data_IF_203815856574
#
_entry.id   IF_203815856574
#
_cell.length_a   1.000
_cell.length_b   1.000
_cell.length_c   1.000
_cell.angle_alpha   90.00
_cell.angle_beta   90.00
_cell.angle_gamma   90.00
#
_symmetry.space_group_name_H-M   'P 1'
#
loop_
_entity.id
_entity.type
_entity.pdbx_description
1 polymer ?
#
# COMPACT_ATOMS: atom_id res chain seq x y z
N UNK A 1 -15.19 -2.11 7.98
CA UNK A 1 -13.41 -2.74 7.69
C UNK A 1 -12.33 -0.93 7.62
N UNK A 2 -12.50 -1.14 9.24
CA UNK A 2 -11.33 -0.08 9.55
C UNK A 2 -10.01 -0.45 8.55
N UNK A 3 -9.69 0.69 7.95
CA UNK A 3 -8.26 0.75 7.49
C UNK A 3 -7.54 1.80 8.10
N UNK A 4 -6.18 0.77 8.19
CA UNK A 4 -5.17 1.80 9.36
C UNK A 4 -3.80 1.83 8.23
N UNK A 5 -3.28 2.99 8.47
CA UNK A 5 -2.72 3.83 7.88
C UNK A 5 -0.98 2.97 7.54
N UNK A 6 -0.28 2.50 6.80
CA UNK A 6 0.73 1.60 6.69
C UNK A 6 2.19 1.68 7.58
N UNK A 7 2.29 3.29 7.58
CA UNK A 7 3.43 3.91 8.30
C UNK A 7 3.06 3.64 9.96
N UNK A 8 1.92 3.40 10.58
CA UNK A 8 1.58 3.74 11.85
C UNK A 8 2.52 2.07 12.32
N UNK A 9 2.36 0.92 11.88
CA UNK A 9 2.67 -0.36 11.64
C UNK A 9 4.52 -0.76 11.14
N UNK A 10 4.55 0.04 10.23
CA UNK A 10 5.96 0.47 9.06
C UNK A 10 6.99 1.33 8.98
N UNK A 11 6.72 2.03 9.90
CA UNK A 11 7.41 3.58 10.04
C UNK A 11 8.71 3.50 8.73
N UNK A 12 9.93 2.86 9.41
CA UNK A 12 11.04 2.94 8.69
C UNK A 12 11.01 2.56 6.92
N UNK A 13 10.27 1.59 6.63
CA UNK A 13 9.66 1.32 5.67
C UNK A 13 8.82 2.37 4.64
N UNK A 14 8.21 2.38 5.26
CA UNK A 14 7.17 3.89 4.63
C UNK A 14 7.87 4.86 4.43
N UNK A 15 8.57 5.39 5.23
CA UNK A 15 9.36 6.64 4.77
C UNK A 15 10.58 6.49 3.70
N UNK A 16 11.07 5.36 3.47
CA UNK A 16 11.78 4.95 2.14
C UNK A 16 11.04 4.79 0.72
N UNK A 17 9.66 4.15 1.33
CA UNK A 17 8.81 3.69 0.02
C UNK A 17 7.60 3.95 -0.45
N UNK A 18 7.01 5.18 0.31
CA UNK A 18 6.06 5.85 -0.04
C UNK A 18 6.32 6.70 -1.03
N UNK A 19 5.25 6.45 -2.07
CA UNK A 19 5.54 7.55 -3.19
C UNK A 19 4.91 8.69 -3.45
N UNK A 20 5.80 9.59 -3.36
CA UNK A 20 5.50 11.02 -3.89
C UNK A 20 5.12 11.33 -5.58
N UNK A 21 3.96 12.26 -5.61
CA UNK A 21 3.84 12.72 -7.19
C UNK A 21 4.38 14.42 -7.11
N UNK A 22 5.19 14.54 -7.46
CA UNK A 22 5.89 16.04 -7.69
C UNK A 22 4.90 16.86 -8.91
N UNK A 23 4.04 17.54 -8.66
CA UNK A 23 3.49 18.55 -9.54
C UNK A 23 4.44 19.75 -9.82
N UNK A 24 4.95 19.91 -11.13
CA UNK A 24 6.01 20.99 -11.40
C UNK A 24 5.02 21.17 -12.53
N UNK A 25 5.09 22.28 -12.83
CA UNK A 25 4.47 23.04 -14.02
C UNK A 25 3.27 22.31 -14.15
N UNK A 26 2.86 21.90 -13.48
CA UNK A 26 1.41 20.71 -14.15
C UNK A 26 0.45 21.77 -14.35
N UNK A 27 -0.26 21.41 -15.69
CA UNK A 27 -1.64 22.17 -15.79
C UNK A 27 -2.50 22.13 -15.03
N UNK A 28 -3.05 20.99 -14.26
CA UNK A 28 -4.15 20.14 -13.92
C UNK A 28 -3.92 20.22 -12.42
N UNK A 29 -2.90 20.42 -11.63
CA UNK A 29 -2.51 20.25 -9.98
C UNK A 29 -1.56 21.48 -9.59
N UNK A 30 -2.17 22.14 -8.78
CA UNK A 30 -1.40 22.78 -8.28
C UNK A 30 -0.12 22.52 -7.75
N UNK A 31 0.99 23.39 -8.37
CA UNK A 31 2.47 22.88 -7.90
C UNK A 31 2.70 22.37 -6.42
N UNK A 32 3.27 21.39 -6.39
CA UNK A 32 3.59 20.87 -4.70
C UNK A 32 3.82 19.22 -4.90
N UNK A 33 3.72 19.14 -3.55
CA UNK A 33 4.03 17.22 -3.13
C UNK A 33 2.56 16.49 -3.08
N UNK A 34 2.52 15.82 -3.44
CA UNK A 34 1.15 14.59 -3.40
C UNK A 34 2.18 13.20 -2.67
N UNK A 35 1.29 13.08 -1.70
CA UNK A 35 1.88 11.61 -1.03
C UNK A 35 1.12 10.54 -1.13
N UNK A 36 1.22 9.17 -1.72
CA UNK A 36 0.57 8.03 -1.93
C UNK A 36 0.45 7.61 -0.28
N UNK A 37 -0.16 7.74 0.50
CA UNK A 37 -0.11 7.08 2.36
C UNK A 37 -1.05 6.13 2.27
N UNK A 38 -0.28 5.11 2.14
CA UNK A 38 -1.29 3.57 1.93
C UNK A 38 -1.28 3.14 3.22
N UNK A 39 -2.85 2.91 3.18
CA UNK A 39 -3.44 2.28 4.15
C UNK A 39 -4.21 0.70 4.34
N UNK A 40 -4.42 -0.12 4.59
CA UNK A 40 -4.50 -1.66 4.63
C UNK A 40 -5.91 -2.12 5.77
N UNK A 41 -6.71 -2.54 5.28
CA UNK A 41 -8.00 -3.31 6.06
C UNK A 41 -7.21 -4.00 7.35
N UNK A 42 -7.73 -3.68 8.46
CA UNK A 42 -6.45 -4.40 9.77
C UNK A 42 -7.71 -5.54 10.26
N UNK A 43 -8.86 -6.19 9.77
CA UNK A 43 -9.69 -7.24 9.93
C UNK A 43 -8.79 -8.62 10.02
N UNK A 44 -9.00 -9.16 11.27
CA UNK A 44 -8.52 -10.72 11.33
C UNK A 44 -9.43 -11.01 10.20
N UNK A 45 -8.38 -11.83 9.19
CA UNK A 45 -8.79 -13.08 8.30
C UNK A 45 -9.56 -12.52 6.89
N UNK A 46 -8.93 -11.35 7.04
CA UNK A 46 -9.57 -10.48 5.49
C UNK A 46 -8.48 -10.47 4.54
N UNK A 47 -8.96 -10.95 3.58
CA UNK A 47 -8.03 -11.09 2.29
C UNK A 47 -8.56 -10.08 1.11
N UNK A 48 -8.86 -8.79 1.86
CA UNK A 48 -9.76 -7.90 1.07
C UNK A 48 -8.63 -7.55 -0.39
N UNK A 49 -7.86 -7.72 -1.02
CA UNK A 49 -6.45 -7.41 -1.22
C UNK A 49 -6.82 -6.05 -2.13
N UNK A 50 -6.75 -5.35 -1.50
CA UNK A 50 -7.28 -3.64 -1.71
C UNK A 50 -6.12 -2.84 -0.58
N UNK A 51 -5.96 -1.57 -1.04
CA UNK A 51 -5.27 -0.45 -0.53
C UNK A 51 -6.12 0.90 -0.79
N UNK A 52 -6.15 1.51 0.30
CA UNK A 52 -6.50 3.00 -0.13
C UNK A 52 -5.44 3.86 -0.17
N UNK A 53 -5.25 4.50 -0.98
CA UNK A 53 -3.94 5.50 -1.06
C UNK A 53 -4.58 6.94 -0.57
N UNK A 54 -4.17 6.98 0.56
CA UNK A 54 -4.80 8.64 1.10
C UNK A 54 -3.93 9.68 0.79
N UNK A 55 -4.28 10.34 -0.36
CA UNK A 55 -3.75 11.33 -1.28
C UNK A 55 -3.39 12.50 -0.16
N UNK A 56 -2.08 12.94 0.74
CA UNK A 56 -1.76 13.95 1.61
C UNK A 56 -1.06 14.95 0.58
N UNK A 57 -1.41 16.07 0.45
CA UNK A 57 -0.72 17.10 -0.17
C UNK A 57 -0.49 17.83 0.75
N UNK A 58 1.15 18.29 0.70
CA UNK A 58 1.98 19.20 1.74
C UNK A 58 1.65 20.42 1.38
N UNK A 59 1.24 21.15 0.96
CA UNK A 59 1.26 22.96 0.65
C UNK A 59 -0.19 22.55 1.41
N UNK A 60 -1.02 22.04 1.44
CA UNK A 60 -2.63 21.91 2.45
C UNK A 60 -2.40 21.30 3.51
N UNK A 61 -1.66 20.61 3.59
CA UNK A 61 -1.09 19.93 5.27
C UNK A 61 -2.39 18.80 5.43
N UNK A 62 -3.08 18.10 4.59
CA UNK A 62 -4.01 17.68 4.50
C UNK A 62 -4.13 16.44 3.39
N UNK A 63 -5.49 15.28 3.99
CA UNK A 63 -5.57 14.10 3.24
C UNK A 63 -6.73 15.40 1.73
N UNK A 64 -6.29 14.74 0.48
CA UNK A 64 -7.04 15.95 -0.72
C UNK A 64 -7.99 14.71 -1.34
N UNK A 65 -7.70 13.73 -1.17
CA UNK A 65 -8.21 12.13 -2.29
C UNK A 65 -8.42 11.11 -1.39
N UNK A 66 -9.23 10.16 -1.36
CA UNK A 66 -9.43 8.92 -0.96
C UNK A 66 -9.38 8.04 -2.06
N UNK A 67 -8.09 7.14 -2.61
CA UNK A 67 -8.59 6.43 -3.70
C UNK A 67 -8.17 4.95 -3.13
N UNK A 68 -9.09 4.32 -3.48
CA UNK A 68 -9.02 2.65 -3.09
C UNK A 68 -8.63 2.00 -4.59
N UNK A 69 -8.08 0.86 -4.24
CA UNK A 69 -7.20 0.31 -5.30
C UNK A 69 -6.95 -1.29 -5.24
N UNK A 70 -8.24 -1.96 -5.89
CA UNK A 70 -7.92 -3.42 -5.67
C UNK A 70 -7.31 -4.09 -6.86
N UNK A 71 -6.57 -5.04 -7.08
CA UNK A 71 -5.59 -5.57 -7.87
C UNK A 71 -6.11 -7.16 -8.35
N UNK A 72 -7.15 -7.53 -7.68
CA UNK A 72 -7.64 -8.66 -8.27
C UNK A 72 -8.56 -8.60 -9.44
N UNK A 73 -9.00 -9.64 -9.73
CA UNK A 73 -10.25 -9.83 -10.77
C UNK A 73 -11.52 -9.63 -10.37
N UNK A 74 -12.77 -9.16 -11.08
CA UNK A 74 -13.67 -9.22 -10.90
C UNK A 74 -14.53 -10.26 -9.67
N UNK A 75 -14.04 -11.37 -10.34
CA UNK A 75 -14.16 -12.89 -9.88
C UNK A 75 -13.90 -13.06 -8.66
N UNK A 76 -12.63 -12.50 -8.47
CA UNK A 76 -12.48 -13.01 -6.61
C UNK A 76 -13.17 -11.81 -5.97
N UNK A 77 -13.45 -10.60 -6.41
CA UNK A 77 -14.16 -9.47 -5.23
C UNK A 77 -15.70 -9.67 -5.77
N UNK A 78 -16.01 -10.50 -6.41
CA UNK A 78 -17.66 -11.39 -6.44
C UNK A 78 -17.74 -11.91 -5.21
N UNK A 79 -16.60 -12.77 -5.34
CA UNK A 79 -16.24 -13.91 -4.18
C UNK A 79 -16.56 -13.86 -3.20
N UNK A 80 -15.44 -13.02 -3.00
CA UNK A 80 -14.75 -12.09 -1.40
C UNK A 80 -16.03 -11.00 -0.78
N UNK A 81 -16.85 -10.58 -1.80
CA UNK A 81 -17.60 -9.47 -1.77
C UNK A 81 -19.29 -9.90 -0.93
N UNK A 82 -19.35 -11.28 -1.15
CA UNK A 82 -20.53 -12.01 -1.16
C UNK A 82 -21.77 -10.94 -1.80
N UNK A 83 -21.63 -10.29 -2.62
CA UNK A 83 -22.66 -10.18 -3.83
C UNK A 83 -22.61 -9.80 -4.86
N UNK A 84 -23.16 -9.74 -5.91
CA UNK A 84 -23.13 -10.02 -7.69
C UNK A 84 -23.79 -8.92 -7.85
N UNK A 85 -23.61 -7.90 -7.49
CA UNK A 85 -23.47 -6.49 -7.77
C UNK A 85 -23.01 -6.17 -8.76
N UNK A 86 -23.14 -5.89 -10.41
CA UNK A 86 -21.54 -5.22 -11.54
C UNK A 86 -21.28 -4.17 -11.01
N UNK A 87 -22.01 -3.26 -10.42
CA UNK A 87 -21.57 -1.97 -10.24
C UNK A 87 -20.45 -1.20 -8.84
N UNK A 88 -20.93 -2.27 -7.75
CA UNK A 88 -20.31 -2.51 -6.62
C UNK A 88 -19.00 -2.91 -7.39
N UNK A 89 -19.03 -4.18 -7.91
CA UNK A 89 -17.71 -4.74 -8.41
C UNK A 89 -17.01 -4.48 -8.93
N UNK A 90 -17.55 -3.42 -9.98
CA UNK A 90 -16.45 -2.43 -10.78
C UNK A 90 -16.24 -1.49 -9.74
N UNK A 91 -16.22 -0.54 -9.03
CA UNK A 91 -15.39 -0.24 -7.61
C UNK A 91 -14.95 -0.52 -6.89
N UNK A 92 -14.91 -1.92 -6.66
CA UNK A 92 -13.70 -2.76 -6.10
C UNK A 92 -12.91 -3.61 -7.02
N UNK A 93 -12.72 -3.46 -8.29
CA UNK A 93 -11.41 -3.38 -9.22
C UNK A 93 -10.56 -2.26 -9.93
N UNK A 94 -9.15 -1.98 -9.56
CA UNK A 94 -8.68 -1.32 -9.76
C UNK A 94 -9.57 0.33 -9.65
N UNK A 95 -8.35 1.60 -9.66
CA UNK A 95 -8.66 3.01 -8.89
C UNK A 95 -9.79 3.17 -8.75
N UNK A 96 -10.49 3.47 -8.02
CA UNK A 96 -11.91 4.42 -7.98
C UNK A 96 -11.64 5.34 -6.55
N UNK A 97 -12.58 6.70 -6.67
CA UNK A 97 -12.73 7.56 -5.51
C UNK A 97 -13.32 6.48 -4.59
N UNK A 98 -12.89 6.64 -2.80
CA UNK A 98 -13.41 5.94 -1.73
C UNK A 98 -14.99 7.47 -1.85
N UNK A 99 -16.12 6.79 -2.22
CA UNK A 99 -17.02 7.96 -1.87
C UNK A 99 -17.64 8.01 -0.57
N UNK A 100 -17.01 7.38 0.37
CA UNK A 100 -17.32 7.65 2.05
C UNK A 100 -16.32 8.01 2.38
N UNK A 101 -15.31 8.45 1.88
CA UNK A 101 -14.28 9.23 2.47
C UNK A 101 -14.62 10.74 1.67
N UNK A 102 -13.63 11.62 2.51
CA UNK A 102 -13.34 13.30 2.15
C UNK A 102 -12.90 13.16 0.63
N UNK A 103 -13.36 13.93 -0.31
CA UNK A 103 -12.86 14.23 -1.27
C UNK A 103 -12.86 15.99 -1.80
N UNK A 104 -11.73 16.33 -2.32
CA UNK A 104 -11.16 17.52 -2.34
C UNK A 104 -11.73 17.93 -4.09
N UNK A 105 -11.57 19.22 -4.29
CA UNK A 105 -11.65 19.52 -5.74
C UNK A 105 -10.64 18.68 -6.62
N UNK A 106 -9.47 18.36 -6.05
CA UNK A 106 -8.40 17.96 -6.70
C UNK A 106 -8.86 16.27 -7.43
N UNK A 107 -9.39 15.66 -6.52
CA UNK A 107 -9.87 14.09 -6.43
C UNK A 107 -9.79 13.45 -8.07
N UNK A 108 -10.71 14.34 -8.97
CA UNK A 108 -11.02 13.60 -10.10
C UNK A 108 -9.13 13.47 -11.20
N UNK A 109 -8.60 14.51 -10.39
CA UNK A 109 -7.43 15.52 -11.39
C UNK A 109 -6.18 14.38 -10.96
N UNK A 110 -6.24 13.70 -9.74
CA UNK A 110 -5.64 12.81 -8.72
C UNK A 110 -6.08 11.26 -8.70
N UNK A 111 -6.94 10.79 -9.43
CA UNK A 111 -7.47 9.79 -9.60
C UNK A 111 -7.04 9.44 -10.79
N UNK A 112 -6.83 10.32 -12.19
CA UNK A 112 -6.08 9.91 -13.26
C UNK A 112 -5.08 9.71 -13.24
N UNK A 113 -3.91 10.75 -12.51
CA UNK A 113 -2.97 10.73 -12.76
C UNK A 113 -2.59 9.16 -11.73
N UNK A 114 -3.31 8.77 -10.60
CA UNK A 114 -2.51 7.89 -10.05
C UNK A 114 -2.97 6.42 -10.86
N UNK A 115 -4.29 6.30 -11.62
CA UNK A 115 -4.23 5.68 -13.09
C UNK A 115 -2.58 5.30 -13.61
N UNK A 116 -2.61 5.78 -14.14
CA UNK A 116 -0.81 6.11 -14.67
C UNK A 116 0.12 5.62 -14.01
N UNK A 117 -0.05 6.03 -12.63
CA UNK A 117 1.18 5.67 -11.42
C UNK A 117 1.05 3.98 -11.36
N UNK A 118 -0.12 3.76 -11.07
CA UNK A 118 -0.47 2.49 -11.11
C UNK A 118 -0.29 1.11 -12.68
N UNK A 119 0.47 1.79 -13.85
CA UNK A 119 0.69 1.25 -14.61
C UNK A 119 2.07 0.41 -14.14
N UNK A 120 2.80 1.11 -13.09
CA UNK A 120 4.09 0.31 -13.31
C UNK A 120 4.01 -0.34 -12.35
N UNK A 121 4.54 -2.00 -12.92
CA UNK A 121 4.17 -3.14 -11.78
C UNK A 121 5.02 -3.44 -11.17
N UNK A 122 6.11 -2.18 -11.15
CA UNK A 122 7.36 -2.28 -9.73
C UNK A 122 6.54 -1.64 -8.80
N UNK A 123 5.68 -0.71 -8.94
CA UNK A 123 5.05 0.35 -8.03
C UNK A 123 3.86 -0.85 -7.42
N UNK A 124 2.80 -1.54 -7.59
CA UNK A 124 1.73 -2.61 -8.10
C UNK A 124 2.57 -3.79 -7.35
N UNK A 125 3.44 -4.33 -7.47
CA UNK A 125 4.07 -5.46 -6.57
C UNK A 125 4.77 -5.04 -5.46
N UNK A 126 5.21 -3.35 -4.94
CA UNK A 126 5.40 -2.82 -3.74
C UNK A 126 4.09 -2.85 -3.07
N UNK A 127 2.94 -2.54 -3.29
CA UNK A 127 1.49 -2.38 -2.91
C UNK A 127 1.47 -3.89 -2.42
N UNK A 128 1.33 -4.47 -2.93
CA UNK A 128 1.43 -5.94 -2.82
C UNK A 128 1.91 -6.52 -1.73
N UNK A 129 3.60 -6.31 -1.75
CA UNK A 129 4.36 -6.43 -0.68
C UNK A 129 3.82 -5.75 0.69
N UNK A 130 3.39 -4.60 0.55
CA UNK A 130 2.69 -3.75 1.75
C UNK A 130 1.72 -4.15 2.64
N UNK A 131 0.78 -4.80 1.32
CA UNK A 131 -0.39 -5.43 2.08
C UNK A 131 -0.43 -6.69 2.47
N UNK A 132 0.86 -7.72 2.30
CA UNK A 132 0.77 -9.26 2.68
C UNK A 132 1.84 -8.92 3.88
N UNK A 133 3.19 -7.94 4.01
CA UNK A 133 3.42 -7.45 4.90
C UNK A 133 2.87 -6.74 6.42
N UNK A 134 1.44 -6.23 5.95
CA UNK A 134 0.91 -5.79 7.19
C UNK A 134 -0.38 -6.76 7.63
N UNK A 135 -0.91 -7.76 6.28
CA UNK A 135 -2.16 -9.09 6.92
C UNK A 135 -1.05 -10.02 8.15
N UNK A 136 0.05 -10.17 7.17
CA UNK A 136 1.07 -11.11 8.60
C UNK A 136 1.10 -10.23 9.61
N UNK A 137 1.50 -9.48 10.12
CA UNK A 137 1.32 -8.70 11.52
C UNK A 137 0.04 -9.10 12.14
N UNK A 138 -1.04 -8.85 11.03
CA UNK A 138 -2.49 -8.33 11.87
C UNK A 138 -2.77 -10.32 12.36
N UNK A 139 -2.18 -10.96 11.85
CA UNK A 139 -2.71 -12.24 12.06
C UNK A 139 -1.60 -12.54 13.29
N UNK A 140 -0.37 -12.51 13.52
CA UNK A 140 0.55 -12.29 14.36
C UNK A 140 -0.27 -11.92 15.73
N UNK A 141 -0.36 -10.57 15.48
CA UNK A 141 -0.65 -10.20 16.95
C UNK A 141 -1.98 -10.25 17.31
N UNK A 142 -3.24 -11.14 16.72
CA UNK A 142 -4.26 -11.62 16.99
C UNK A 142 -3.93 -12.93 17.75
N UNK A 143 -3.11 -13.57 17.12
CA UNK A 143 -2.32 -15.46 17.31
C UNK A 143 -1.88 -15.06 19.21
N UNK A 144 -2.10 -13.71 19.85
CA UNK A 144 -1.58 -13.92 21.06
C UNK A 144 0.06 -13.72 21.13
N UNK A 145 0.63 -12.88 19.76
CA UNK A 145 2.23 -12.26 19.73
C UNK A 145 2.41 -11.60 20.40
N UNK A 146 2.40 -11.38 21.76
CA UNK A 146 2.77 -10.54 22.33
C UNK A 146 4.09 -10.41 23.04
N UNK A 147 4.91 -9.92 22.44
CA UNK A 147 6.12 -9.56 22.60
C UNK A 147 6.91 -7.97 22.37
N UNK A 148 6.36 -7.01 22.34
CA UNK A 148 7.06 -5.88 23.36
C UNK A 148 7.99 -5.47 21.95
N UNK A 149 7.47 -4.06 21.41
CA UNK A 149 8.69 -2.86 21.25
C UNK A 149 10.27 -3.71 20.98
N UNK A 150 10.37 -4.03 19.78
CA UNK A 150 12.10 -3.85 19.55
C UNK A 150 11.74 -3.42 18.42
N UNK A 151 12.60 -2.51 17.72
CA UNK A 151 13.63 -2.13 16.40
C UNK A 151 13.77 -3.71 15.97
N UNK A 152 13.02 -4.23 15.24
CA UNK A 152 13.53 -6.15 14.84
C UNK A 152 13.50 -5.23 12.67
N UNK A 153 15.32 -5.07 12.71
CA UNK A 153 15.87 -5.82 11.50
C UNK A 153 15.09 -6.55 10.73
N UNK A 154 14.59 -6.97 9.42
CA UNK A 154 13.55 -7.66 9.08
C UNK A 154 14.56 -8.75 9.05
N UNK A 155 14.05 -10.33 9.58
CA UNK A 155 15.11 -11.14 10.20
C UNK A 155 15.02 -11.97 8.02
N UNK A 156 15.84 -11.20 7.62
CA UNK A 156 16.61 -12.22 6.54
C UNK A 156 16.22 -13.93 6.75
N UNK A 157 15.44 -14.60 5.71
CA UNK A 157 16.18 -16.18 6.09
C UNK A 157 17.10 -16.42 4.87
N UNK A 158 17.64 -17.49 5.36
CA UNK A 158 19.46 -17.54 5.06
C UNK A 158 18.88 -18.23 3.59
N UNK A 159 17.46 -18.28 2.55
CA UNK A 159 17.60 -18.74 1.90
C UNK A 159 17.06 -17.97 0.82
N UNK A 160 16.84 -16.43 1.32
CA UNK A 160 16.16 -15.68 0.41
C UNK A 160 17.33 -14.89 -0.19
N UNK A 161 16.50 -14.32 -1.04
CA UNK A 161 17.25 -13.22 -2.11
C UNK A 161 18.24 -12.27 -1.17
N UNK A 162 19.14 -12.08 -1.65
CA UNK A 162 20.39 -11.61 -0.86
C UNK A 162 19.74 -9.69 -1.16
N UNK A 163 19.33 -8.83 0.28
CA UNK A 163 19.48 -7.75 0.23
C UNK A 163 20.13 -6.31 -0.72
N UNK A 164 21.35 -6.93 -0.94
CA UNK A 164 22.99 -6.09 -1.65
C UNK A 164 22.31 -6.15 -2.82
N UNK A 165 21.27 -6.72 -3.92
CA UNK A 165 21.05 -6.87 -4.69
C UNK A 165 22.23 -7.48 -5.71
N UNK A 166 22.74 -8.67 -5.36
CA UNK A 166 23.59 -9.80 -5.66
C UNK A 166 22.85 -10.63 -6.67
N UNK A 167 21.71 -10.97 -6.57
CA UNK A 167 21.13 -11.96 -7.24
C UNK A 167 21.23 -13.40 -6.11
N UNK A 168 22.10 -13.50 -5.24
CA UNK A 168 22.33 -14.66 -4.24
C UNK A 168 21.36 -14.61 -3.20
N UNK A 169 21.64 -16.05 -2.83
CA UNK A 169 20.78 -16.31 -1.31
C UNK A 169 21.41 -15.81 -0.33
N UNK A 170 21.02 -15.67 0.85
CA UNK A 170 21.61 -14.51 2.12
C UNK A 170 22.50 -15.65 2.50
N UNK A 171 22.52 -16.40 2.81
CA UNK A 171 23.26 -17.70 2.95
C UNK A 171 24.79 -17.47 2.58
N UNK A 172 24.51 -17.67 1.47
CA UNK A 172 25.81 -17.67 -0.25
C UNK A 172 26.47 -16.15 -0.11
N UNK A 173 25.87 -15.10 0.61
CA UNK A 173 26.40 -13.81 0.57
C UNK A 173 26.85 -13.03 1.66
N UNK A 174 25.66 -12.09 1.96
CA UNK A 174 26.39 -11.13 3.56
C UNK A 174 26.02 -12.08 4.78
N UNK A 175 25.37 -13.30 4.81
CA UNK A 175 25.58 -14.23 5.68
C UNK A 175 27.07 -14.74 6.11
N UNK A 176 27.63 -14.69 5.60
CA UNK A 176 28.89 -15.27 5.99
C UNK A 176 30.29 -14.46 5.33
N UNK A 177 30.17 -13.15 5.05
CA UNK A 177 31.74 -12.53 4.91
C UNK A 177 31.69 -12.08 6.53
N UNK A 178 33.02 -13.12 6.72
CA UNK A 178 33.41 -12.93 8.02
C UNK A 178 34.57 -11.22 7.52
N UNK A 179 34.07 -10.55 8.50
CA UNK A 179 34.84 -9.22 8.75
C UNK A 179 36.53 -9.69 8.61
#
# INVERSE_FOLDING_TARGET
MPYVPFHEKFLAIAKEETRALIAIDDPELPEGNYYLVEAYCDEVGCDCRRVFLNVYSEERNEIVAVIAYGWETRRFYADWFGRNDPQAIADLQGPALNLASYQSELAPILLNKIKYVLNDMNYVERIKRHYWMFKDLIEEENNGGSSLKSDKSVKIGRNDPCPCGSGKKYKKCCMNKKT
#
